data_IF_066673758881
#
_entry.id   IF_066673758881
#
_cell.length_a   1.000
_cell.length_b   1.000
_cell.length_c   1.000
_cell.angle_alpha   90.00
_cell.angle_beta   90.00
_cell.angle_gamma   90.00
#
_symmetry.space_group_name_H-M   'P 1'
#
loop_
_entity.id
_entity.type
_entity.pdbx_description
1 polymer ?
#
# COMPACT_ATOMS: atom_id res chain seq x y z
N UNK A 1 19.58 46.20 62.79
CA UNK A 1 19.50 46.19 61.92
C UNK A 1 19.49 45.14 61.13
N UNK A 2 20.07 43.50 61.65
CA UNK A 2 20.06 42.31 60.67
C UNK A 2 18.83 41.68 61.05
N UNK A 3 17.94 42.25 61.52
CA UNK A 3 16.65 41.26 61.57
C UNK A 3 15.57 42.16 60.47
N UNK A 4 15.87 43.24 60.18
CA UNK A 4 15.18 43.94 58.39
C UNK A 4 15.69 43.01 57.45
N UNK A 5 17.05 42.98 57.25
CA UNK A 5 17.46 42.48 56.00
C UNK A 5 17.01 40.73 55.78
N UNK A 6 17.45 39.79 56.37
CA UNK A 6 16.55 39.00 56.13
C UNK A 6 15.01 38.36 55.49
N UNK A 7 14.64 39.47 56.13
CA UNK A 7 12.89 39.71 55.86
C UNK A 7 13.08 40.42 54.41
N UNK A 8 13.53 41.38 54.04
CA UNK A 8 13.65 41.23 52.75
C UNK A 8 14.10 40.26 51.69
N UNK A 9 15.36 39.41 52.37
CA UNK A 9 15.54 38.24 51.53
C UNK A 9 15.16 37.16 51.23
N UNK A 10 14.27 37.09 52.07
CA UNK A 10 12.73 36.36 52.10
C UNK A 10 11.48 37.15 51.09
N UNK A 11 11.51 38.26 51.14
CA UNK A 11 10.16 38.46 50.12
C UNK A 11 11.24 38.26 48.88
N UNK A 12 12.24 39.07 48.76
CA UNK A 12 12.60 38.85 47.36
C UNK A 12 12.73 37.42 46.92
N UNK A 13 13.15 36.47 47.68
CA UNK A 13 13.27 34.63 47.32
C UNK A 13 11.52 34.52 46.79
N UNK A 14 10.54 35.28 48.16
CA UNK A 14 9.49 34.54 47.56
C UNK A 14 8.81 35.39 46.14
N UNK A 15 8.70 36.57 45.62
CA UNK A 15 8.98 37.44 44.25
C UNK A 15 9.16 36.67 42.98
N UNK A 16 11.03 35.82 43.47
CA UNK A 16 11.21 35.17 42.39
C UNK A 16 10.85 33.70 42.32
N UNK A 17 10.40 33.41 42.87
CA UNK A 17 9.70 32.01 42.99
C UNK A 17 8.17 31.90 42.45
N UNK A 18 7.47 33.09 42.42
CA UNK A 18 6.62 33.30 42.04
C UNK A 18 6.28 34.18 40.93
N UNK A 19 7.38 34.80 40.58
CA UNK A 19 7.85 35.37 38.94
C UNK A 19 8.03 33.78 37.81
N UNK A 20 8.53 32.75 38.89
CA UNK A 20 9.55 31.80 38.30
C UNK A 20 7.85 31.35 37.99
N UNK A 21 7.22 30.47 38.89
CA UNK A 21 6.04 30.14 38.46
C UNK A 21 5.11 30.82 37.57
N UNK A 22 4.83 32.20 38.15
CA UNK A 22 4.14 33.12 36.97
C UNK A 22 4.49 32.47 34.80
N UNK A 23 6.02 32.44 34.96
CA UNK A 23 6.73 31.97 33.85
C UNK A 23 6.44 31.18 33.86
N UNK A 24 6.37 29.92 34.01
CA UNK A 24 6.16 28.70 33.43
C UNK A 24 4.38 28.39 33.41
N UNK A 25 3.71 29.18 34.00
CA UNK A 25 2.39 28.96 33.48
C UNK A 25 1.93 29.98 32.31
N UNK A 26 2.71 30.76 32.28
CA UNK A 26 2.56 31.72 30.88
C UNK A 26 3.04 30.63 29.73
N UNK A 27 4.00 30.17 30.30
CA UNK A 27 4.80 29.35 28.96
C UNK A 27 4.21 28.11 28.47
N UNK A 28 3.18 27.24 29.81
CA UNK A 28 2.37 26.82 29.53
C UNK A 28 0.94 26.62 28.78
N UNK A 29 0.63 28.12 29.16
CA UNK A 29 -0.51 28.73 28.20
C UNK A 29 -0.03 29.16 27.09
N UNK A 30 1.01 29.53 26.27
CA UNK A 30 1.43 29.98 25.37
C UNK A 30 1.91 28.94 24.44
N UNK A 31 2.05 27.35 25.16
CA UNK A 31 2.31 26.25 24.46
C UNK A 31 0.58 25.88 24.19
N UNK A 32 0.01 25.99 25.10
CA UNK A 32 -1.95 25.20 24.79
C UNK A 32 -2.27 26.30 22.94
N UNK A 33 -2.12 27.22 23.70
CA UNK A 33 -2.61 27.97 22.54
C UNK A 33 -1.86 28.14 20.80
N UNK A 34 -0.44 27.63 21.11
CA UNK A 34 0.05 27.68 19.53
C UNK A 34 -0.20 26.57 19.23
N UNK A 35 -0.81 25.26 19.17
CA UNK A 35 -1.80 24.42 18.76
C UNK A 35 -2.74 23.98 18.55
N UNK A 36 -3.63 25.04 18.80
CA UNK A 36 -4.64 25.40 18.54
C UNK A 36 -5.03 26.18 17.43
N UNK A 37 -4.35 26.70 16.74
CA UNK A 37 -5.07 26.91 15.08
C UNK A 37 -4.60 26.48 14.18
N UNK A 38 -3.70 25.17 14.56
CA UNK A 38 -3.19 24.49 13.27
C UNK A 38 -3.41 22.73 13.62
N UNK A 39 -4.04 22.54 14.58
CA UNK A 39 -4.19 20.56 14.61
C UNK A 39 -5.13 20.23 13.63
N UNK A 40 -4.48 18.99 13.07
CA UNK A 40 -5.41 18.29 11.91
C UNK A 40 -6.26 18.00 12.79
N UNK A 41 -7.57 18.10 11.65
CA UNK A 41 -8.95 17.67 12.23
C UNK A 41 -9.19 16.66 12.62
N UNK A 42 -8.72 15.58 12.65
CA UNK A 42 -8.57 14.03 13.28
C UNK A 42 -7.86 13.72 14.86
N UNK A 43 -6.92 15.08 15.11
CA UNK A 43 -6.77 15.10 16.38
C UNK A 43 -7.35 15.55 17.69
N UNK A 44 -7.45 14.36 18.99
CA UNK A 44 -8.73 14.43 19.64
C UNK A 44 -7.99 16.04 20.73
N UNK A 45 -8.96 16.93 20.58
CA UNK A 45 -9.38 17.99 21.34
C UNK A 45 -8.60 18.11 22.82
N UNK A 46 -8.16 16.61 23.67
CA UNK A 46 -7.54 16.72 24.87
C UNK A 46 -6.34 15.64 24.14
N UNK A 47 -5.99 15.70 23.27
CA UNK A 47 -4.71 14.46 22.96
C UNK A 47 -3.28 15.78 23.69
N UNK A 48 -3.28 16.52 24.12
CA UNK A 48 -1.86 16.92 24.46
C UNK A 48 -1.97 16.79 25.84
N UNK A 49 -3.31 16.18 26.83
CA UNK A 49 -3.07 15.67 28.03
C UNK A 49 -3.53 14.46 28.18
N UNK A 50 -4.00 13.50 27.08
CA UNK A 50 -4.09 12.08 26.92
C UNK A 50 -2.96 11.56 27.16
N UNK A 51 -3.10 10.86 28.69
CA UNK A 51 -1.45 9.61 28.95
C UNK A 51 -2.25 8.23 28.14
N UNK A 52 -1.46 6.91 28.46
CA UNK A 52 -1.59 5.96 28.39
C UNK A 52 -0.39 4.97 27.21
N UNK A 53 -0.78 3.73 27.14
CA UNK A 53 0.25 3.46 26.19
C UNK A 53 -0.06 2.61 25.12
N UNK A 54 0.56 1.63 24.14
CA UNK A 54 0.28 1.60 22.82
C UNK A 54 1.70 0.31 22.89
N UNK A 55 1.55 -1.18 22.77
CA UNK A 55 2.03 -1.97 22.25
C UNK A 55 1.64 -2.55 21.00
N UNK A 56 2.10 -2.26 19.94
CA UNK A 56 2.08 -2.34 18.32
C UNK A 56 2.82 -3.67 17.95
N UNK A 57 2.28 -4.62 17.23
CA UNK A 57 2.93 -4.85 16.02
C UNK A 57 2.43 -4.72 14.70
N UNK A 58 3.49 -4.78 14.03
CA UNK A 58 3.85 -4.22 12.63
C UNK A 58 4.58 -5.06 11.66
N UNK A 59 4.85 -5.35 10.42
CA UNK A 59 5.34 -6.28 9.52
C UNK A 59 6.67 -5.40 8.96
N UNK A 60 6.63 -3.62 9.36
CA UNK A 60 7.61 -2.98 8.84
C UNK A 60 8.34 -2.57 10.17
N UNK A 61 10.09 -1.93 10.11
CA UNK A 61 11.24 -1.73 10.77
C UNK A 61 10.71 -0.20 10.42
N UNK A 62 11.54 0.08 11.74
CA UNK A 62 11.79 1.78 12.32
C UNK A 62 12.09 2.47 10.90
N UNK A 63 13.10 1.87 9.98
CA UNK A 63 13.91 2.64 9.07
C UNK A 63 13.21 2.72 7.79
N UNK A 64 11.85 1.91 7.89
CA UNK A 64 10.63 2.30 6.60
C UNK A 64 9.30 2.86 7.56
N UNK A 65 9.24 3.58 8.18
CA UNK A 65 8.38 4.98 8.27
C UNK A 65 8.12 4.22 10.18
N UNK A 66 8.14 3.63 10.47
CA UNK A 66 7.71 3.57 11.92
C UNK A 66 7.85 4.07 12.90
N UNK A 67 8.93 4.55 12.79
CA UNK A 67 9.64 5.58 13.94
C UNK A 67 9.71 6.46 13.62
N UNK A 68 9.53 7.33 12.28
CA UNK A 68 8.92 8.68 11.98
C UNK A 68 7.08 8.57 12.23
N UNK A 69 6.45 7.38 12.12
CA UNK A 69 5.03 7.64 12.24
C UNK A 69 5.11 7.55 14.17
N UNK A 70 5.44 7.37 14.45
CA UNK A 70 5.70 7.49 16.43
C UNK A 70 5.93 8.40 16.66
N UNK A 71 6.97 9.49 16.02
CA UNK A 71 7.89 10.99 16.50
C UNK A 71 6.85 11.49 16.03
N UNK A 72 5.60 11.47 14.86
CA UNK A 72 4.95 12.23 14.55
C UNK A 72 3.79 12.66 15.34
N UNK A 73 3.36 11.44 15.77
CA UNK A 73 2.16 10.86 16.71
C UNK A 73 2.49 11.75 17.92
N UNK A 74 3.70 11.62 18.57
CA UNK A 74 4.07 11.98 19.72
C UNK A 74 4.34 13.50 19.80
N UNK A 75 4.30 14.51 18.73
CA UNK A 75 3.85 15.75 18.34
C UNK A 75 2.75 16.19 19.18
N UNK A 76 1.75 15.52 19.05
CA UNK A 76 0.66 15.51 19.40
C UNK A 76 0.00 15.18 20.40
N UNK A 77 0.37 13.72 20.84
CA UNK A 77 -0.12 12.69 21.54
C UNK A 77 1.51 12.38 22.91
N UNK A 78 2.27 13.74 23.48
CA UNK A 78 3.16 13.72 23.95
C UNK A 78 3.17 12.95 25.45
N UNK A 79 1.93 12.71 26.08
CA UNK A 79 2.07 11.37 26.87
C UNK A 79 1.61 10.30 26.76
N UNK A 80 1.48 9.74 25.48
CA UNK A 80 1.24 8.02 24.68
C UNK A 80 2.25 7.25 24.48
N UNK A 81 2.97 6.73 25.67
CA UNK A 81 3.53 6.09 25.16
C UNK A 81 4.01 4.70 24.08
N UNK A 82 4.48 4.74 23.18
CA UNK A 82 4.04 4.00 21.95
C UNK A 82 5.50 2.80 21.66
N UNK A 83 5.05 1.95 21.56
CA UNK A 83 6.15 0.62 21.60
C UNK A 83 5.76 0.19 20.89
N UNK A 84 6.67 -1.19 19.93
CA UNK A 84 6.77 -2.01 18.78
C UNK A 84 7.79 -3.25 18.78
N UNK A 85 6.96 -4.21 18.23
CA UNK A 85 7.81 -5.18 17.89
C UNK A 85 7.18 -5.80 16.35
N UNK A 86 8.16 -5.99 15.53
CA UNK A 86 8.03 -6.96 14.17
C UNK A 86 8.20 -7.74 14.10
N UNK A 87 6.53 -8.43 13.41
CA UNK A 87 6.37 -9.62 13.15
C UNK A 87 7.07 -9.76 11.55
N UNK A 88 7.11 -11.48 11.07
CA UNK A 88 7.06 -11.46 9.69
C UNK A 88 5.73 -11.94 9.01
N UNK A 89 5.05 -11.17 7.85
CA UNK A 89 3.91 -11.13 6.95
C UNK A 89 4.11 -12.36 6.12
N UNK A 90 3.81 -13.79 7.24
CA UNK A 90 3.84 -14.77 6.27
C UNK A 90 2.62 -15.21 7.87
N UNK A 91 2.60 -16.69 6.89
CA UNK A 91 1.56 -17.70 7.67
C UNK A 91 2.16 -17.97 9.24
N UNK A 92 3.22 -18.32 9.44
CA UNK A 92 3.43 -18.57 11.01
C UNK A 92 3.51 -17.12 11.86
N UNK A 93 3.85 -16.19 11.18
CA UNK A 93 4.18 -14.66 12.16
C UNK A 93 2.88 -14.39 12.19
N UNK A 94 1.44 -14.35 11.44
CA UNK A 94 0.64 -14.13 11.54
C UNK A 94 -0.19 -14.80 12.59
N UNK A 95 0.31 -16.12 12.52
CA UNK A 95 -0.40 -17.33 13.52
C UNK A 95 0.06 -16.87 15.31
N UNK A 96 1.73 -16.73 15.54
CA UNK A 96 2.04 -15.74 16.61
C UNK A 96 1.51 -14.48 17.09
N UNK A 97 1.38 -13.63 15.71
CA UNK A 97 0.71 -12.16 16.03
C UNK A 97 -0.29 -12.99 16.62
N UNK A 98 -1.90 -13.59 16.21
CA UNK A 98 -3.04 -13.64 16.49
C UNK A 98 -2.84 -14.50 18.12
N UNK A 99 -1.96 -15.33 18.32
CA UNK A 99 -1.65 -16.18 19.78
C UNK A 99 -1.37 -14.52 20.43
N UNK A 100 -0.63 -13.81 20.39
CA UNK A 100 -0.07 -12.76 21.03
C UNK A 100 -1.00 -11.55 21.45
N UNK A 101 -2.22 -11.24 20.67
CA UNK A 101 -3.35 -10.65 20.56
C UNK A 101 -4.00 -11.64 21.58
N UNK A 102 -4.80 -12.84 21.41
CA UNK A 102 -5.14 -13.82 22.49
C UNK A 102 -4.71 -12.94 23.99
N UNK A 103 -3.32 -13.32 24.10
CA UNK A 103 -2.40 -13.28 25.22
C UNK A 103 -2.84 -11.60 25.65
N UNK A 104 -3.64 -11.02 24.99
CA UNK A 104 -3.60 -9.51 25.45
C UNK A 104 -2.27 -8.85 25.72
N UNK A 105 -1.31 -8.64 24.99
CA UNK A 105 0.28 -8.63 25.02
C UNK A 105 0.34 -7.33 23.90
N UNK A 106 -0.86 -7.02 22.88
CA UNK A 106 -0.91 -6.40 21.72
C UNK A 106 -1.94 -5.51 21.83
N UNK A 107 -1.80 -4.09 21.40
CA UNK A 107 -2.73 -3.20 21.80
C UNK A 107 -3.55 -3.11 20.37
N UNK A 108 -2.55 -2.51 19.28
CA UNK A 108 -2.65 -1.78 17.96
C UNK A 108 -2.19 -3.37 17.40
N UNK A 109 -2.70 -4.13 15.83
CA UNK A 109 -1.96 -4.55 14.88
C UNK A 109 -1.86 -3.76 13.73
N UNK A 110 -0.81 -3.77 13.09
CA UNK A 110 -0.53 -3.52 11.66
C UNK A 110 -0.99 -4.34 11.04
N UNK A 111 -2.03 -4.94 9.86
CA UNK A 111 -2.55 -5.84 9.30
C UNK A 111 -2.50 -5.52 7.66
N UNK A 112 -1.56 -6.70 7.34
CA UNK A 112 -0.79 -6.57 5.69
C UNK A 112 -1.59 -7.47 4.96
N UNK A 113 -2.36 -7.85 5.01
CA UNK A 113 -3.09 -8.89 4.31
C UNK A 113 -4.85 -9.00 4.89
N UNK A 114 -5.87 -8.63 3.64
CA UNK A 114 -7.03 -8.49 4.22
C UNK A 114 -7.99 -9.81 4.57
N UNK A 115 -7.19 -11.20 4.27
CA UNK A 115 -7.59 -12.05 4.34
C UNK A 115 -7.34 -12.20 6.16
N UNK A 116 -6.08 -11.95 7.20
CA UNK A 116 -5.87 -11.73 8.04
C UNK A 116 -6.48 -11.27 8.81
N UNK A 117 -6.81 -9.68 8.31
CA UNK A 117 -7.50 -8.95 8.88
C UNK A 117 -8.70 -9.48 9.65
N UNK A 118 -9.39 -10.15 8.28
CA UNK A 118 -11.10 -10.48 8.39
C UNK A 118 -11.03 -12.10 9.42
N UNK A 119 -9.88 -12.62 8.91
CA UNK A 119 -9.79 -14.01 10.46
C UNK A 119 -9.45 -13.43 11.73
N UNK A 120 -8.74 -12.30 11.90
CA UNK A 120 -9.03 -11.50 12.91
C UNK A 120 -10.69 -10.77 13.62
N UNK A 121 -11.22 -9.79 12.76
CA UNK A 121 -12.81 -9.62 13.33
C UNK A 121 -13.42 -10.67 13.45
N UNK A 122 -13.35 -11.84 12.45
CA UNK A 122 -14.41 -13.37 12.41
C UNK A 122 -14.04 -13.65 13.66
N UNK A 123 -13.08 -14.11 14.55
CA UNK A 123 -12.51 -14.41 15.52
C UNK A 123 -12.51 -13.79 16.57
N UNK A 124 -13.19 -12.28 16.82
CA UNK A 124 -13.51 -11.18 17.91
C UNK A 124 -12.05 -10.80 18.21
N UNK A 125 -10.79 -11.16 17.73
CA UNK A 125 -9.84 -10.71 18.01
C UNK A 125 -9.22 -8.89 17.87
N UNK A 126 -10.63 -8.05 17.19
CA UNK A 126 -10.43 -6.80 17.44
C UNK A 126 -11.35 -6.16 18.10
N UNK A 127 -11.55 -4.92 18.30
CA UNK A 127 -12.37 -3.81 19.15
C UNK A 127 -13.20 -3.44 18.07
N UNK A 128 -14.59 -3.42 18.38
CA UNK A 128 -15.47 -2.85 17.61
C UNK A 128 -15.30 -1.20 17.70
N UNK A 129 -14.89 -0.43 16.43
CA UNK A 129 -14.74 0.73 16.59
C UNK A 129 -15.83 1.93 15.86
N UNK A 130 -16.92 1.23 15.42
CA UNK A 130 -17.94 1.82 15.33
C UNK A 130 -18.70 3.08 15.69
N UNK A 131 -18.41 3.44 17.28
CA UNK A 131 -19.37 3.94 18.05
C UNK A 131 -18.43 5.46 18.24
N UNK A 132 -17.14 4.66 17.52
CA UNK A 132 -16.04 5.96 17.57
C UNK A 132 -15.81 6.90 17.24
N UNK A 133 -15.53 5.86 15.21
CA UNK A 133 -15.85 6.47 14.02
C UNK A 133 -16.75 7.48 14.11
N UNK A 134 -18.12 7.06 14.37
CA UNK A 134 -18.98 8.42 14.50
C UNK A 134 -18.83 9.36 15.63
N UNK A 135 -18.62 8.86 16.67
CA UNK A 135 -18.10 10.04 17.48
C UNK A 135 -17.55 11.16 16.88
N UNK A 136 -16.10 10.54 16.26
CA UNK A 136 -15.53 11.24 15.20
C UNK A 136 -15.39 12.27 13.99
N UNK A 137 -16.51 11.43 13.79
CA UNK A 137 -17.34 12.37 12.76
C UNK A 137 -16.61 11.69 11.42
N UNK A 138 -15.43 10.58 11.55
CA UNK A 138 -14.99 9.68 10.50
C UNK A 138 -16.11 9.21 9.27
N UNK A 139 -16.01 8.87 8.03
CA UNK A 139 -16.81 8.42 6.98
C UNK A 139 -16.14 7.48 6.33
N UNK A 140 -16.11 6.07 6.74
CA UNK A 140 -14.50 5.52 5.71
C UNK A 140 -15.18 5.83 4.55
N UNK A 141 -16.23 6.12 3.75
CA UNK A 141 -16.39 6.43 2.23
C UNK A 141 -15.81 7.60 1.50
N UNK A 142 -15.92 8.34 2.97
CA UNK A 142 -15.24 9.77 2.73
C UNK A 142 -13.98 10.02 2.20
N UNK A 143 -12.93 9.20 3.95
CA UNK A 143 -11.97 9.31 4.16
C UNK A 143 -11.02 8.23 3.18
N UNK A 144 -11.39 7.33 3.13
CA UNK A 144 -10.49 5.94 2.27
C UNK A 144 -11.39 5.51 1.15
N UNK A 145 -12.78 6.44 0.34
CA UNK A 145 -12.91 5.72 -0.63
C UNK A 145 -14.14 4.56 -0.58
N UNK A 146 -14.27 3.60 0.58
CA UNK A 146 -14.93 2.13 0.83
C UNK A 146 -15.34 2.26 2.17
N UNK A 147 -16.43 1.15 2.13
CA UNK A 147 -16.89 0.86 3.34
C UNK A 147 -16.42 -0.92 3.01
N UNK A 148 -15.70 -1.11 2.68
CA UNK A 148 -15.25 -2.24 2.25
C UNK A 148 -14.71 -3.20 3.64
N UNK A 149 -14.57 -2.49 4.94
CA UNK A 149 -13.71 -2.98 5.99
C UNK A 149 -14.76 -2.90 7.05
N UNK A 150 -16.14 -3.23 6.58
CA UNK A 150 -17.17 -3.16 7.89
C UNK A 150 -17.71 -4.92 7.97
N UNK A 151 -18.12 -5.77 8.89
CA UNK A 151 -18.05 -7.15 9.33
C UNK A 151 -19.71 -6.78 10.07
N UNK A 152 -20.37 -7.77 9.29
CA UNK A 152 -21.97 -7.32 9.56
C UNK A 152 -22.23 -6.25 10.21
N UNK A 153 -21.71 -4.82 9.10
CA UNK A 153 -22.52 -3.74 9.68
C UNK A 153 -21.23 -2.86 10.73
N UNK A 154 -19.98 -3.41 11.47
CA UNK A 154 -19.51 -2.87 12.27
C UNK A 154 -18.01 -2.81 11.55
N UNK A 155 -17.20 -1.64 12.08
CA UNK A 155 -15.79 -1.51 11.78
C UNK A 155 -15.02 -1.85 12.92
N UNK A 156 -14.03 -2.49 12.48
CA UNK A 156 -12.56 -3.17 13.33
C UNK A 156 -11.17 -2.85 12.68
N UNK A 157 -11.38 -2.17 11.52
CA UNK A 157 -10.08 -2.06 11.14
C UNK A 157 -10.39 -0.50 10.22
N UNK A 158 -9.27 0.55 10.27
CA UNK A 158 -8.84 1.63 10.00
C UNK A 158 -7.59 1.41 9.05
N UNK A 159 -8.55 1.73 7.08
CA UNK A 159 -7.63 1.55 6.04
C UNK A 159 -6.66 2.90 6.51
N UNK A 160 -5.35 1.91 5.85
CA UNK A 160 -4.11 3.09 5.89
C UNK A 160 -3.67 3.40 4.81
N UNK A 161 -3.61 2.04 3.82
CA UNK A 161 -2.30 1.95 2.55
C UNK A 161 -2.73 0.61 1.97
N UNK A 162 -2.44 1.24 0.58
CA UNK A 162 -2.73 0.15 -0.81
C UNK A 162 -1.53 0.08 -1.73
N UNK A 163 -1.10 -1.53 -2.14
CA UNK A 163 -0.38 -1.36 -3.03
C UNK A 163 -1.11 -0.65 -4.86
N UNK A 164 -0.36 0.64 -4.65
CA UNK A 164 -0.46 1.10 -6.52
C UNK A 164 0.06 0.26 -7.38
N UNK A 165 -0.71 -0.26 -8.66
CA UNK A 165 0.15 -1.03 -9.79
C UNK A 165 0.28 -0.12 -11.12
N UNK A 166 1.15 0.00 -11.21
CA UNK A 166 1.49 1.10 -12.90
C UNK A 166 3.23 -0.33 -13.47
N UNK A 167 2.83 0.67 -14.70
CA UNK A 167 3.75 0.69 -15.89
C UNK A 167 4.89 1.87 -15.50
N UNK A 168 6.02 1.23 -14.74
CA UNK A 168 7.34 1.71 -14.85
C UNK A 168 7.87 1.73 -15.99
N UNK A 169 9.00 3.20 -16.12
CA UNK A 169 9.79 3.21 -17.39
C UNK A 169 10.79 3.65 -17.54
N UNK A 170 11.56 3.29 -18.31
CA UNK A 170 13.14 3.99 -18.35
C UNK A 170 12.83 5.07 -19.07
N UNK A 171 12.81 6.13 -19.12
CA UNK A 171 12.37 7.53 -20.16
C UNK A 171 13.63 7.57 -20.79
N UNK A 172 15.04 7.38 -20.45
CA UNK A 172 15.93 7.44 -21.66
C UNK A 172 15.58 6.24 -22.57
N UNK A 173 15.38 5.12 -22.57
CA UNK A 173 15.00 3.72 -23.36
C UNK A 173 13.44 4.70 -23.96
N UNK A 174 12.83 4.69 -23.64
CA UNK A 174 11.44 5.62 -23.79
C UNK A 174 11.15 6.39 -25.03
N UNK A 175 12.51 7.80 -24.14
CA UNK A 175 12.95 9.06 -25.30
C UNK A 175 13.31 8.30 -26.91
N UNK A 176 14.53 7.36 -26.69
CA UNK A 176 15.32 6.87 -27.66
C UNK A 176 14.86 6.02 -28.68
N UNK A 177 13.31 5.69 -28.12
CA UNK A 177 12.45 4.71 -29.63
C UNK A 177 11.30 5.80 -30.04
N UNK A 178 11.67 7.29 -29.42
CA UNK A 178 11.21 8.39 -30.38
C UNK A 178 9.45 8.56 -29.59
N UNK A 179 9.40 7.35 -28.61
CA UNK A 179 7.96 8.08 -27.83
C UNK A 179 7.54 9.07 -27.06
N UNK A 180 6.59 9.53 -27.33
CA UNK A 180 6.20 11.82 -27.00
C UNK A 180 5.89 11.24 -25.60
N UNK A 181 4.81 11.90 -24.79
CA UNK A 181 4.32 12.08 -23.43
C UNK A 181 4.43 10.86 -22.99
N UNK A 182 4.16 10.78 -21.97
CA UNK A 182 3.81 9.57 -20.78
C UNK A 182 1.93 9.43 -21.15
N UNK A 183 1.81 8.53 -21.54
CA UNK A 183 0.17 8.30 -21.78
C UNK A 183 -0.36 8.20 -20.27
N UNK A 184 -1.29 9.27 -20.49
CA UNK A 184 -2.66 8.78 -19.10
C UNK A 184 -3.87 7.73 -19.17
N UNK A 185 -3.75 7.43 -20.26
CA UNK A 185 -4.70 5.99 -20.43
C UNK A 185 -3.90 5.43 -22.12
N UNK A 186 -3.85 4.05 -22.20
CA UNK A 186 -3.30 3.00 -23.06
C UNK A 186 -4.08 2.28 -23.01
N UNK A 187 -4.45 1.36 -24.44
CA UNK A 187 -4.62 -0.34 -24.77
C UNK A 187 -3.29 -0.96 -24.51
N UNK A 188 -3.70 -2.36 -23.98
CA UNK A 188 -2.49 -3.02 -24.21
C UNK A 188 -1.67 -3.21 -25.72
N UNK A 189 -2.49 -3.10 -26.83
CA UNK A 189 -2.33 -2.85 -28.08
C UNK A 189 -1.23 -1.66 -28.26
N UNK A 190 -1.26 -0.47 -27.70
CA UNK A 190 -0.29 1.18 -27.26
C UNK A 190 0.79 0.46 -26.70
N UNK A 191 0.74 -0.27 -25.74
CA UNK A 191 1.85 -0.98 -24.86
C UNK A 191 3.03 -1.53 -25.01
N UNK A 192 2.00 -2.48 -26.25
CA UNK A 192 3.38 -3.05 -26.36
C UNK A 192 3.95 -2.92 -27.91
N UNK A 193 3.33 -2.12 -28.54
CA UNK A 193 3.72 -1.36 -29.61
C UNK A 193 5.13 -0.16 -29.34
N UNK A 194 4.71 0.11 -27.51
CA UNK A 194 5.92 0.97 -27.03
C UNK A 194 7.00 -0.23 -26.79
N UNK A 195 6.52 -0.99 -26.53
CA UNK A 195 7.65 -2.11 -26.09
C UNK A 195 8.56 -2.27 -26.80
N UNK A 196 7.87 -2.95 -28.29
CA UNK A 196 8.74 -3.50 -29.87
C UNK A 196 9.38 -1.86 -30.34
N UNK A 197 9.33 -0.72 -29.98
CA UNK A 197 10.02 -0.11 -30.18
C UNK A 197 11.65 0.10 -29.01
N UNK A 198 11.17 -0.13 -28.06
CA UNK A 198 12.22 0.09 -26.60
C UNK A 198 12.94 -1.30 -26.69
N UNK A 199 12.24 -2.72 -27.64
CA UNK A 199 13.54 -3.62 -27.24
C UNK A 199 14.48 -3.37 -28.13
N UNK A 200 15.57 -3.51 -27.86
CA UNK A 200 17.26 -3.90 -28.20
C UNK A 200 17.16 -5.22 -28.29
N UNK A 201 18.41 -5.30 -29.60
CA UNK A 201 18.92 -6.79 -30.00
C UNK A 201 19.96 -6.49 -30.76
N UNK A 202 21.02 -7.12 -30.77
CA UNK A 202 22.29 -7.48 -30.65
C UNK A 202 22.49 -8.03 -32.33
N UNK A 203 23.42 -7.76 -33.11
CA UNK A 203 23.94 -7.89 -34.36
C UNK A 203 23.30 -9.16 -34.84
N UNK A 204 23.15 -10.48 -33.96
CA UNK A 204 22.84 -11.76 -34.21
C UNK A 204 20.85 -11.82 -34.10
N UNK A 205 20.60 -10.82 -33.90
CA UNK A 205 19.18 -10.18 -33.32
C UNK A 205 18.57 -11.35 -32.43
N UNK A 206 19.59 -12.00 -31.27
CA UNK A 206 19.04 -11.97 -29.48
C UNK A 206 18.87 -10.63 -29.07
N UNK A 207 17.91 -10.98 -28.47
CA UNK A 207 17.63 -9.56 -27.03
C UNK A 207 17.82 -9.40 -26.10
N UNK A 208 18.79 -8.09 -26.36
CA UNK A 208 19.66 -7.51 -25.13
C UNK A 208 19.18 -6.75 -24.17
N UNK A 209 18.14 -5.89 -24.47
CA UNK A 209 17.19 -5.38 -23.75
C UNK A 209 15.51 -5.73 -24.01
N UNK A 210 15.04 -6.45 -23.38
CA UNK A 210 13.44 -6.39 -23.32
C UNK A 210 12.96 -5.13 -23.63
N UNK A 211 11.74 -4.87 -24.26
CA UNK A 211 10.83 -3.49 -24.26
C UNK A 211 10.28 -3.63 -22.91
N UNK A 212 9.38 -4.78 -22.44
CA UNK A 212 8.58 -4.78 -20.92
C UNK A 212 8.53 -5.85 -20.47
N UNK A 213 8.06 -6.35 -18.91
CA UNK A 213 8.17 -7.34 -18.71
C UNK A 213 7.01 -7.53 -17.54
N UNK A 214 5.87 -8.28 -17.34
CA UNK A 214 5.13 -8.54 -16.13
C UNK A 214 5.42 -8.42 -15.33
N UNK A 215 4.32 -8.23 -14.30
CA UNK A 215 4.34 -8.63 -12.73
C UNK A 215 4.48 -10.20 -12.63
N UNK A 216 5.52 -10.29 -11.36
CA UNK A 216 6.19 -11.09 -11.07
C UNK A 216 5.33 -11.95 -10.65
N UNK A 217 4.01 -12.33 -10.00
CA UNK A 217 2.90 -12.89 -9.68
C UNK A 217 2.08 -13.72 -10.56
N UNK A 218 2.01 -15.24 -10.33
CA UNK A 218 1.43 -16.17 -11.25
C UNK A 218 0.17 -15.18 -11.60
N UNK A 219 -1.05 -14.89 -10.93
CA UNK A 219 -2.28 -14.71 -10.81
C UNK A 219 -2.60 -13.20 -11.75
N UNK A 220 -1.13 -12.58 -11.55
CA UNK A 220 -1.76 -11.22 -11.49
C UNK A 220 -2.46 -10.92 -12.80
N UNK A 221 -2.72 -11.38 -14.13
CA UNK A 221 -3.23 -11.49 -15.11
C UNK A 221 -4.91 -11.67 -14.66
N UNK A 222 -5.02 -11.80 -13.68
CA UNK A 222 -6.74 -11.66 -12.96
C UNK A 222 -6.95 -10.11 -13.01
N UNK A 223 -5.91 -9.25 -12.59
CA UNK A 223 -5.94 -8.01 -12.44
C UNK A 223 -6.59 -6.86 -14.07
N UNK A 224 -5.96 -7.82 -14.56
CA UNK A 224 -6.10 -7.32 -16.47
C UNK A 224 -7.31 -7.87 -16.37
N UNK A 225 -8.17 -8.82 -16.22
CA UNK A 225 -9.64 -8.73 -16.61
C UNK A 225 -10.44 -8.17 -15.43
N UNK A 226 -10.28 -7.33 -14.51
CA UNK A 226 -10.62 -6.41 -13.57
C UNK A 226 -11.23 -5.27 -14.42
N UNK A 227 -9.53 -4.96 -15.30
CA UNK A 227 -10.07 -3.63 -16.33
C UNK A 227 -11.57 -3.57 -16.99
N UNK A 228 -12.01 -4.41 -17.26
CA UNK A 228 -13.11 -4.77 -18.09
C UNK A 228 -14.30 -5.43 -17.29
N UNK A 229 -14.19 -6.11 -16.29
CA UNK A 229 -15.00 -6.89 -15.57
C UNK A 229 -15.09 -6.54 -14.05
N UNK A 230 -14.26 -4.78 -13.59
CA UNK A 230 -14.31 -4.80 -12.51
C UNK A 230 -14.88 -5.69 -11.18
N UNK A 231 -15.85 -5.86 -10.28
CA UNK A 231 -15.36 -6.71 -9.17
C UNK A 231 -15.67 -8.22 -9.35
N UNK A 232 -15.26 -8.69 -8.86
CA UNK A 232 -15.76 -10.77 -8.90
C UNK A 232 -15.04 -11.04 -10.25
N UNK A 233 -13.65 -10.82 -10.52
CA UNK A 233 -13.66 -11.56 -11.98
C UNK A 233 -13.15 -12.75 -11.93
N UNK A 234 -13.63 -13.79 -11.16
CA UNK A 234 -13.14 -15.02 -11.15
C UNK A 234 -15.06 -15.26 -11.31
N UNK A 235 -16.07 -14.96 -11.00
CA UNK A 235 -17.47 -15.15 -11.29
C UNK A 235 -18.13 -14.59 -12.70
N UNK A 236 -19.31 -15.26 -12.80
CA UNK A 236 -20.03 -14.98 -13.72
C UNK A 236 -20.90 -13.93 -12.62
N UNK A 237 -22.24 -13.13 -13.18
CA UNK A 237 -23.20 -12.96 -12.64
C UNK A 237 -24.06 -13.70 -11.66
N UNK A 238 -24.02 -14.89 -12.08
CA UNK A 238 -25.07 -16.18 -11.52
C UNK A 238 -24.09 -16.82 -10.34
N UNK A 239 -22.71 -16.75 -10.31
CA UNK A 239 -22.07 -16.94 -9.09
C UNK A 239 -20.74 -18.12 -9.52
N UNK A 240 -21.02 -18.72 -10.53
CA UNK A 240 -20.06 -19.55 -11.43
C UNK A 240 -18.87 -19.37 -11.96
N UNK A 241 -17.74 -20.21 -11.69
CA UNK A 241 -16.30 -19.60 -12.50
C UNK A 241 -16.09 -19.03 -13.46
N UNK A 242 -15.62 -18.17 -13.98
CA UNK A 242 -15.52 -17.62 -15.52
C UNK A 242 -14.26 -17.54 -15.84
N UNK A 243 -13.83 -18.11 -15.81
CA UNK A 243 -12.52 -18.43 -17.29
C UNK A 243 -12.48 -18.74 -18.57
N UNK A 244 -13.92 -19.31 -18.72
CA UNK A 244 -13.83 -19.28 -20.02
C UNK A 244 -14.81 -18.96 -21.19
N UNK A 245 -15.10 -17.29 -20.80
CA UNK A 245 -15.62 -16.46 -21.34
C UNK A 245 -14.85 -15.57 -22.65
N UNK A 246 -13.57 -16.16 -22.66
CA UNK A 246 -12.58 -15.44 -23.91
C UNK A 246 -11.67 -14.41 -23.13
N UNK A 247 -12.37 -13.28 -22.45
CA UNK A 247 -10.87 -12.80 -21.99
C UNK A 247 -10.03 -13.31 -20.97
N UNK A 248 -9.95 -13.95 -20.24
CA UNK A 248 -8.55 -14.89 -19.91
C UNK A 248 -7.76 -15.58 -20.83
N UNK A 249 -8.83 -16.21 -21.98
CA UNK A 249 -7.57 -16.15 -22.69
C UNK A 249 -6.82 -15.68 -23.52
N UNK A 250 -7.71 -13.89 -24.06
CA UNK A 250 -6.69 -13.17 -24.42
C UNK A 250 -5.83 -12.56 -24.35
N UNK A 251 -6.03 -12.37 -22.81
CA UNK A 251 -5.16 -12.05 -21.70
C UNK A 251 -3.79 -12.67 -22.02
N UNK A 252 -3.89 -13.77 -21.44
CA UNK A 252 -3.08 -15.20 -21.82
C UNK A 252 -2.35 -15.26 -22.55
N UNK A 253 -2.85 -15.46 -23.73
CA UNK A 253 -2.26 -15.54 -25.02
C UNK A 253 -1.61 -14.39 -25.26
N UNK A 254 -1.90 -13.18 -25.58
CA UNK A 254 -1.18 -12.06 -25.53
C UNK A 254 -0.08 -11.80 -24.68
N UNK A 255 0.43 -12.72 -23.39
CA UNK A 255 1.32 -12.46 -22.59
C UNK A 255 2.26 -13.37 -23.59
N UNK A 256 1.84 -14.38 -23.97
CA UNK A 256 2.43 -15.64 -24.78
C UNK A 256 3.66 -14.90 -25.94
N UNK A 257 2.29 -14.13 -26.01
CA UNK A 257 3.21 -13.86 -27.70
C UNK A 257 3.96 -12.81 -27.92
N UNK A 258 3.70 -12.08 -26.24
CA UNK A 258 4.78 -10.48 -26.50
C UNK A 258 5.82 -11.39 -26.02
N UNK A 259 5.52 -12.82 -25.28
CA UNK A 259 7.01 -13.28 -24.87
C UNK A 259 7.70 -13.99 -25.93
N UNK A 260 6.67 -14.95 -27.33
CA UNK A 260 7.30 -15.31 -28.29
C UNK A 260 8.04 -14.61 -29.08
N UNK A 261 7.42 -13.45 -29.23
CA UNK A 261 8.07 -11.86 -30.34
C UNK A 261 9.33 -11.74 -29.43
N UNK A 262 9.78 -11.78 -28.19
CA UNK A 262 11.02 -11.26 -27.23
C UNK A 262 11.00 -9.68 -26.80
N UNK A 263 9.50 -9.34 -26.97
CA UNK A 263 9.80 -8.01 -26.59
C UNK A 263 9.33 -7.76 -25.03
N UNK A 264 9.12 -9.40 -24.70
CA UNK A 264 8.39 -9.21 -23.19
C UNK A 264 9.60 -10.40 -22.68
N UNK A 265 10.06 -9.95 -21.13
CA UNK A 265 10.96 -11.26 -21.18
C UNK A 265 9.49 -12.38 -20.09
N UNK A 266 10.19 -13.37 -20.71
CA UNK A 266 9.16 -13.95 -19.97
C UNK A 266 8.88 -14.84 -18.27
N UNK A 267 7.97 -14.80 -18.28
CA UNK A 267 7.03 -14.87 -16.87
C UNK A 267 7.87 -15.76 -16.11
N UNK A 268 7.57 -16.81 -16.86
CA UNK A 268 8.08 -18.25 -16.24
C UNK A 268 9.48 -18.15 -15.68
N UNK A 269 10.39 -17.55 -16.52
CA UNK A 269 11.96 -17.13 -15.84
C UNK A 269 11.85 -16.32 -15.17
N UNK A 270 10.79 -15.37 -14.54
CA UNK A 270 10.91 -14.72 -13.19
C UNK A 270 10.00 -15.53 -12.23
N UNK A 271 9.24 -15.79 -11.91
CA UNK A 271 8.67 -16.83 -11.24
C UNK A 271 9.96 -18.06 -10.62
N UNK A 272 10.12 -18.49 -12.04
CA UNK A 272 11.31 -20.45 -11.56
C UNK A 272 12.85 -19.97 -10.95
N UNK A 273 13.08 -18.01 -11.17
CA UNK A 273 14.59 -17.91 -11.01
C UNK A 273 14.06 -17.31 -9.68
N UNK A 274 12.82 -16.71 -9.43
CA UNK A 274 12.41 -15.55 -8.22
C UNK A 274 13.15 -14.54 -8.26
N UNK A 275 12.98 -14.06 -10.07
CA UNK A 275 13.60 -12.76 -9.87
C UNK A 275 12.23 -11.82 -9.43
N UNK A 276 12.36 -10.33 -9.90
CA UNK A 276 11.71 -9.30 -9.48
C UNK A 276 12.19 -8.54 -10.77
N UNK A 277 10.55 -7.94 -11.30
CA UNK A 277 9.88 -7.47 -12.36
C UNK A 277 10.77 -6.06 -12.50
N UNK A 278 11.31 -5.46 -11.10
CA UNK A 278 11.84 -4.41 -10.95
C UNK A 278 13.16 -4.27 -10.86
N UNK A 279 13.57 -5.62 -10.84
CA UNK A 279 15.25 -5.78 -10.99
C UNK A 279 15.95 -5.84 -12.33
N UNK A 280 14.81 -6.07 -13.41
CA UNK A 280 14.84 -6.73 -15.04
C UNK A 280 15.06 -4.83 -15.17
N UNK A 281 14.22 -4.36 -14.65
CA UNK A 281 14.36 -2.56 -15.10
C UNK A 281 15.61 -2.09 -14.25
N UNK A 282 15.58 -2.59 -13.41
CA UNK A 282 16.94 -1.37 -12.45
C UNK A 282 18.14 -1.95 -13.03
N UNK A 283 18.33 -2.94 -14.05
CA UNK A 283 19.69 -3.34 -13.87
C UNK A 283 19.98 -3.22 -15.82
N UNK A 284 18.77 -2.58 -16.29
CA UNK A 284 18.79 -2.34 -17.71
C UNK A 284 18.43 -3.29 -18.41
N UNK A 285 17.91 -4.68 -17.95
CA UNK A 285 18.11 -5.75 -18.75
C UNK A 285 16.04 -5.74 -19.57
N UNK A 286 15.45 -4.82 -18.99
CA UNK A 286 14.20 -4.72 -19.24
C UNK A 286 14.15 -2.79 -19.63
N UNK A 287 13.39 -2.57 -20.38
CA UNK A 287 12.87 -1.23 -20.73
C UNK A 287 11.27 -0.75 -19.64
N UNK A 288 10.89 -1.31 -19.25
CA UNK A 288 9.51 -0.86 -18.66
C UNK A 288 9.34 -2.58 -17.88
N UNK A 289 8.81 -2.53 -16.78
CA UNK A 289 7.60 -3.87 -16.37
C UNK A 289 6.77 -3.26 -15.46
N UNK A 290 5.88 -3.97 -15.25
CA UNK A 290 4.36 -3.72 -14.53
C UNK A 290 4.93 -4.13 -13.13
N UNK A 291 4.73 -3.01 -12.53
CA UNK A 291 5.25 -2.94 -10.63
C UNK A 291 4.59 -2.23 -10.27
N UNK A 292 4.80 -2.28 -8.60
CA UNK A 292 4.44 -1.62 -7.23
C UNK A 292 5.11 -0.41 -6.65
N UNK A 293 6.14 -1.62 -6.10
CA UNK A 293 7.34 -1.09 -5.17
C UNK A 293 8.58 -0.70 -5.43
N UNK A 294 8.73 -0.22 -6.78
CA UNK A 294 9.92 -0.10 -7.67
C UNK A 294 10.59 1.37 -7.22
N UNK A 295 9.75 2.30 -6.52
CA UNK A 295 9.78 3.73 -6.49
C UNK A 295 11.13 3.80 -4.94
N UNK A 296 11.03 2.52 -3.96
CA UNK A 296 11.65 2.39 -3.15
C UNK A 296 13.12 2.36 -3.16
N UNK A 297 13.21 1.42 -4.35
CA UNK A 297 14.97 0.95 -5.05
C UNK A 297 15.08 1.64 -5.93
N UNK A 298 14.90 2.70 -6.07
CA UNK A 298 15.13 3.22 -7.54
C UNK A 298 16.53 4.49 -7.01
N UNK A 299 15.96 4.96 -5.77
CA UNK A 299 17.56 5.52 -4.82
C UNK A 299 18.57 4.97 -4.63
N UNK A 300 18.69 3.65 -4.48
CA UNK A 300 19.89 2.72 -4.45
C UNK A 300 20.40 2.34 -5.77
N UNK A 301 21.60 3.27 -6.12
CA UNK A 301 22.61 2.96 -6.96
C UNK A 301 23.55 2.34 -6.48
N UNK A 302 23.86 1.78 -5.21
CA UNK A 302 24.96 1.34 -5.11
C UNK A 302 24.34 -0.57 -5.24
N UNK A 303 23.37 -0.86 -4.83
CA UNK A 303 22.20 -2.00 -5.68
C UNK A 303 22.19 -2.52 -6.95
N UNK A 304 21.95 -0.70 -7.35
CA UNK A 304 21.31 -0.52 -8.75
C UNK A 304 22.35 0.38 -9.41
N UNK A 305 23.10 0.18 -9.96
CA UNK A 305 23.75 1.54 -10.48
C UNK A 305 22.91 1.84 -12.04
N UNK A 306 22.50 2.99 -12.16
CA UNK A 306 21.97 3.62 -13.37
C UNK A 306 22.05 5.16 -13.48
N UNK A 307 21.42 5.64 -14.68
CA UNK A 307 21.90 7.01 -14.89
C UNK A 307 20.16 7.02 -15.39
N UNK A 308 19.47 6.69 -15.76
CA UNK A 308 18.17 6.70 -16.02
C UNK A 308 17.17 6.91 -14.86
N UNK A 309 16.14 8.00 -15.31
CA UNK A 309 14.82 8.26 -14.42
C UNK A 309 13.75 7.37 -14.83
N UNK A 310 12.66 7.29 -13.50
CA UNK A 310 11.85 6.49 -13.96
C UNK A 310 10.84 7.38 -14.76
N UNK A 311 9.96 6.69 -15.04
CA UNK A 311 8.60 7.01 -15.75
C UNK A 311 7.47 6.13 -14.83
N UNK A 312 5.61 6.94 -14.80
CA UNK A 312 5.29 5.91 -14.52
C UNK A 312 3.85 6.14 -15.56
N UNK A 313 3.24 4.95 -15.55
CA UNK A 313 2.26 5.25 -16.54
C UNK A 313 1.05 4.32 -16.17
N UNK A 314 -0.31 4.53 -16.29
CA UNK A 314 -1.30 3.39 -15.68
C UNK A 314 -0.90 1.98 -16.71
N UNK A 315 -1.89 1.07 -15.55
CA UNK A 315 -1.86 -0.61 -16.46
C UNK A 315 -2.72 -0.06 -17.62
N UNK A 316 -2.39 -0.82 -18.89
CA UNK A 316 -3.19 -0.63 -19.76
C UNK A 316 -4.79 -1.42 -19.56
N UNK A 317 -5.26 -0.94 -19.97
CA UNK A 317 -6.86 -1.42 -20.56
C UNK A 317 -6.96 -2.43 -21.75
N UNK A 318 -8.00 -3.34 -21.76
CA UNK A 318 -8.08 -4.11 -22.99
C UNK A 318 -8.92 -3.51 -23.76
N UNK A 319 -9.75 -2.59 -23.50
CA UNK A 319 -10.53 -1.80 -24.42
C UNK A 319 -10.13 0.18 -24.19
N UNK A 320 -10.46 0.62 -25.42
CA UNK A 320 -10.44 1.98 -25.41
C UNK A 320 -11.62 2.28 -24.64
N UNK A 321 -11.72 3.36 -23.51
CA UNK A 321 -12.76 4.26 -22.72
C UNK A 321 -12.67 2.91 -21.49
N UNK A 322 -12.11 2.46 -20.84
CA UNK A 322 -12.54 1.32 -19.91
C UNK A 322 -11.71 2.36 -18.74
N UNK A 323 -12.25 1.99 -17.65
CA UNK A 323 -11.67 2.91 -16.60
C UNK A 323 -9.92 1.97 -16.17
N UNK A 324 -9.42 2.80 -15.55
CA UNK A 324 -7.91 2.31 -14.97
C UNK A 324 -8.08 2.11 -13.81
N UNK A 325 -8.03 1.38 -12.97
CA UNK A 325 -7.90 0.74 -11.75
C UNK A 325 -6.25 0.62 -11.29
N UNK A 326 -5.77 1.23 -10.68
CA UNK A 326 -4.46 1.50 -10.23
C UNK A 326 -3.74 0.74 -8.85
N UNK A 327 -5.33 0.84 -7.86
CA UNK A 327 -5.26 0.44 -6.50
C UNK A 327 -5.64 -1.53 -6.76
N UNK A 328 -4.22 -2.05 -6.24
CA UNK A 328 -4.85 -3.81 -6.01
C UNK A 328 -6.47 -4.01 -5.56
N UNK A 329 -6.74 -5.15 -5.83
CA UNK A 329 -7.97 -5.49 -5.00
C UNK A 329 -7.85 -5.41 -3.67
N UNK A 330 -8.86 -4.55 -2.81
CA UNK A 330 -8.53 -4.45 -1.69
C UNK A 330 -7.63 -3.52 -1.20
N UNK A 331 -7.75 -2.54 -0.22
CA UNK A 331 -6.80 -1.82 0.54
C UNK A 331 -6.14 -3.13 1.55
N UNK A 332 -5.13 -3.19 1.47
CA UNK A 332 -4.34 -4.33 2.23
C UNK A 332 -3.97 -4.04 3.09
N UNK A 333 -3.40 -2.76 3.27
CA UNK A 333 -2.97 -2.58 4.76
C UNK A 333 -3.50 -1.42 5.53
N UNK A 334 -3.71 -2.03 7.07
CA UNK A 334 -4.47 -1.10 8.27
C UNK A 334 -4.27 -1.30 9.30
N UNK A 335 -4.55 -0.64 10.40
CA UNK A 335 -4.54 -0.65 11.17
C UNK A 335 -5.59 -1.07 12.39
N UNK A 336 -5.59 -1.82 13.14
CA UNK A 336 -6.79 -2.58 14.27
C UNK A 336 -6.43 -1.99 15.97
N UNK A 337 -7.46 -2.08 16.50
CA UNK A 337 -6.98 -1.98 18.15
C UNK A 337 -7.50 -3.49 18.17
N UNK A 338 -6.93 -3.63 19.04
CA UNK A 338 -7.73 -5.80 19.58
C UNK A 338 -8.10 -5.57 20.41
N UNK A 339 -9.29 -6.60 20.53
CA UNK A 339 -10.54 -6.41 22.00
C UNK A 339 -9.61 -7.01 23.15
N UNK A 340 -8.31 -7.32 23.58
CA UNK A 340 -8.16 -7.19 24.99
C UNK A 340 -7.00 -5.97 24.99
N UNK A 341 -7.14 -4.71 24.19
CA UNK A 341 -6.04 -3.33 24.81
C UNK A 341 -6.29 -3.10 26.05
N UNK A 342 -4.81 -3.27 26.60
CA UNK A 342 -5.24 -2.77 27.66
C UNK A 342 -5.37 -1.21 27.89
N UNK A 343 -4.82 -0.31 26.81
CA UNK A 343 -5.66 1.24 27.03
C UNK A 343 -6.29 1.43 25.61
N UNK A 344 -7.42 0.91 25.72
CA UNK A 344 -8.19 1.39 24.50
C UNK A 344 -8.34 2.65 23.79
N UNK A 345 -8.49 3.72 24.78
CA UNK A 345 -9.04 5.07 23.92
C UNK A 345 -7.27 5.42 23.56
N UNK A 346 -5.81 5.12 23.94
CA UNK A 346 -4.93 5.51 23.65
C UNK A 346 -4.53 4.46 22.18
N UNK A 347 -4.62 3.34 22.06
CA UNK A 347 -4.72 2.82 21.16
C UNK A 347 -5.47 2.78 19.69
N UNK A 348 -6.51 3.35 20.11
CA UNK A 348 -7.19 3.95 18.94
C UNK A 348 -7.06 5.40 18.62
N UNK A 349 -6.81 6.22 19.53
CA UNK A 349 -5.91 7.18 18.61
C UNK A 349 -4.80 7.15 18.06
N UNK A 350 -4.16 6.05 18.92
CA UNK A 350 -2.87 5.73 17.92
C UNK A 350 -3.22 5.21 16.64
N UNK A 351 -4.51 4.43 16.12
CA UNK A 351 -4.66 3.81 15.23
C UNK A 351 -5.69 4.57 14.26
N UNK A 352 -5.64 5.77 14.53
CA UNK A 352 -6.41 6.66 13.99
C UNK A 352 -5.75 7.75 13.21
N UNK A 353 -4.50 8.26 14.05
CA UNK A 353 -3.41 8.69 13.62
C UNK A 353 -2.49 8.17 12.67
N UNK A 354 -2.12 6.62 12.80
CA UNK A 354 -1.62 5.97 11.59
C UNK A 354 -2.07 5.82 10.57
N UNK A 355 -3.70 5.78 10.18
CA UNK A 355 -4.45 5.57 9.43
C UNK A 355 -4.78 6.99 8.15
N UNK A 356 -4.28 8.07 9.04
CA UNK A 356 -4.73 9.55 8.59
C UNK A 356 -3.74 9.94 8.31
N UNK A 357 -2.90 10.89 8.89
CA UNK A 357 -1.87 12.34 8.99
C UNK A 357 -0.50 11.05 8.68
N UNK A 358 -0.28 9.93 9.68
CA UNK A 358 0.51 9.07 9.76
C UNK A 358 0.73 8.01 8.60
N UNK A 359 -0.45 7.88 7.86
CA UNK A 359 -0.71 6.70 6.52
C UNK A 359 0.64 7.27 5.70
N UNK A 360 1.30 8.84 5.69
CA UNK A 360 2.16 9.03 4.80
C UNK A 360 3.41 8.11 4.83
N UNK A 361 3.65 7.55 6.06
CA UNK A 361 4.96 6.88 6.16
C UNK A 361 4.98 5.58 5.56
N UNK A 362 3.79 4.69 5.24
CA UNK A 362 3.71 3.78 4.11
C UNK A 362 4.49 4.28 2.79
N UNK A 363 4.66 5.28 2.12
CA UNK A 363 4.96 5.41 0.77
C UNK A 363 6.89 5.69 1.35
N UNK A 364 7.69 5.51 2.35
CA UNK A 364 8.82 4.49 2.82
C UNK A 364 8.63 3.20 2.55
N UNK A 365 7.65 2.80 2.87
CA UNK A 365 7.57 1.30 2.46
C UNK A 365 7.44 1.10 0.98
N UNK A 366 7.17 1.86 0.00
CA UNK A 366 6.65 2.03 -1.45
C UNK A 366 5.36 1.66 -1.49
N UNK A 367 4.02 1.41 -0.18
CA UNK A 367 2.26 1.74 -0.35
C UNK A 367 1.85 3.31 -0.26
N UNK A 368 0.72 3.25 -0.83
CA UNK A 368 0.32 4.63 -1.16
C UNK A 368 -0.65 4.56 -0.15
N UNK A 369 -0.76 5.57 0.45
CA UNK A 369 -1.65 5.91 1.86
C UNK A 369 -3.44 5.97 0.63
N UNK A 370 -4.09 5.25 1.52
CA UNK A 370 -5.21 5.22 1.17
C UNK A 370 -6.73 6.57 1.62
N UNK A 371 -5.77 7.17 2.75
CA UNK A 371 -7.00 8.81 3.12
C UNK A 371 -6.14 9.57 2.30
N UNK A 372 -7.57 10.38 2.14
CA UNK A 372 -8.03 11.24 0.62
C UNK A 372 -7.52 12.51 1.51
N UNK A 373 -7.10 12.73 2.78
CA UNK A 373 -6.02 13.91 2.94
C UNK A 373 -4.77 13.99 3.00
N UNK A 374 -4.04 13.05 2.01
CA UNK A 374 -2.83 13.37 1.95
C UNK A 374 -2.30 14.25 0.76
N UNK A 375 -1.41 15.28 1.12
CA UNK A 375 -0.72 16.22 0.32
C UNK A 375 0.81 15.54 -0.35
N UNK A 376 0.19 15.69 -1.75
CA UNK A 376 1.12 14.76 -2.85
C UNK A 376 2.67 15.75 -2.53
N UNK A 377 2.70 17.08 -2.47
CA UNK A 377 4.33 17.75 -2.05
C UNK A 377 5.26 17.42 -0.65
N UNK A 378 3.88 17.03 0.42
CA UNK A 378 4.60 16.52 1.31
C UNK A 378 5.24 14.79 1.58
N UNK A 379 4.66 14.11 0.22
CA UNK A 379 5.17 13.05 -0.15
C UNK A 379 6.53 12.79 -0.61
N UNK A 380 6.34 13.77 -1.62
CA UNK A 380 7.74 13.94 -2.59
C UNK A 380 8.57 14.44 -1.38
N UNK A 381 8.35 15.47 -0.85
CA UNK A 381 9.72 15.72 0.22
C UNK A 381 9.83 14.71 0.83
N UNK A 382 9.14 13.43 1.76
CA UNK A 382 9.23 12.73 2.71
C UNK A 382 10.07 11.72 1.80
N UNK A 383 9.78 11.22 0.78
CA UNK A 383 10.58 10.00 -0.07
C UNK A 383 11.86 11.01 -0.73
N UNK A 384 11.96 11.78 -1.35
CA UNK A 384 13.04 12.18 -1.82
C UNK A 384 13.76 13.35 -1.58
N UNK A 385 13.42 13.47 0.28
CA UNK A 385 14.10 14.76 0.54
C UNK A 385 13.75 16.13 -0.29
N UNK A 386 13.52 16.27 -1.54
CA UNK A 386 12.94 17.47 -2.31
C UNK A 386 12.70 17.15 -3.69
N UNK A 387 11.53 18.23 -4.16
CA UNK A 387 11.17 18.02 -5.47
C UNK A 387 12.71 17.75 -6.45
N UNK A 388 13.29 18.56 -6.15
CA UNK A 388 14.71 18.63 -6.88
C UNK A 388 15.32 17.53 -6.78
N UNK A 389 15.48 17.11 -6.04
CA UNK A 389 15.78 15.80 -5.48
C UNK A 389 15.33 14.85 -6.18
N UNK A 390 13.65 14.87 -5.99
CA UNK A 390 13.11 13.53 -7.03
C UNK A 390 13.53 13.95 -8.14
N UNK A 391 13.35 14.73 -8.97
CA UNK A 391 13.73 14.56 -10.30
C UNK A 391 15.14 14.09 -10.84
N UNK A 392 15.81 13.94 -9.97
CA UNK A 392 16.93 13.50 -10.60
C UNK A 392 16.90 11.51 -10.55
N UNK A 393 15.49 10.99 -10.16
CA UNK A 393 15.55 9.22 -9.80
C UNK A 393 13.77 9.43 -10.51
N UNK A 394 13.08 9.96 -10.87
CA UNK A 394 11.33 10.13 -11.09
C UNK A 394 11.02 11.41 -12.18
N UNK A 395 10.26 10.90 -12.92
CA UNK A 395 9.47 12.32 -13.87
C UNK A 395 8.87 12.34 -12.09
N UNK A 396 8.45 13.82 -11.71
CA UNK A 396 7.70 13.77 -10.77
C UNK A 396 6.65 13.80 -10.87
N UNK A 397 5.63 14.48 -12.00
CA UNK A 397 4.60 14.68 -12.36
C UNK A 397 3.79 13.50 -12.49
N UNK A 398 3.95 12.28 -13.47
CA UNK A 398 3.80 10.85 -13.42
C UNK A 398 3.69 10.11 -12.07
N UNK A 399 5.26 10.67 -10.84
CA UNK A 399 4.94 9.59 -10.00
C UNK A 399 3.54 10.44 -8.93
N UNK A 400 3.61 11.54 -9.20
CA UNK A 400 2.70 11.87 -8.25
C UNK A 400 0.88 11.35 -8.76
N UNK A 401 1.12 11.26 -10.30
CA UNK A 401 -0.58 11.08 -10.93
C UNK A 401 -0.11 9.28 -10.35
N UNK A 402 0.83 8.48 -10.36
CA UNK A 402 0.17 7.03 -10.05
C UNK A 402 0.61 6.12 -9.04
N UNK A 403 1.78 7.10 -7.93
CA UNK A 403 2.00 6.76 -6.87
C UNK A 403 1.49 7.41 -5.52
N UNK A 404 0.72 8.28 -5.66
CA UNK A 404 0.53 9.26 -4.54
C UNK A 404 -1.05 9.03 -5.01
N UNK A 405 -1.61 7.78 -4.10
CA UNK A 405 -2.97 7.27 -4.65
C UNK A 405 -4.49 7.98 -4.37
N UNK A 406 -4.04 9.65 -4.29
CA UNK A 406 -5.19 10.57 -4.06
C UNK A 406 -6.20 10.52 -5.32
N UNK A 407 -7.25 9.73 -5.01
CA UNK A 407 -8.17 9.72 -6.17
C UNK A 407 -8.24 8.51 -6.75
N UNK A 408 -7.19 7.57 -6.60
CA UNK A 408 -7.58 5.85 -7.00
C UNK A 408 -8.54 5.11 -6.76
N UNK A 409 -9.44 4.75 -7.59
CA UNK A 409 -10.42 3.49 -7.19
C UNK A 409 -10.12 2.50 -6.65
N UNK A 410 -10.20 2.04 -5.40
CA UNK A 410 -9.82 0.52 -5.59
C UNK A 410 -11.24 -0.34 -5.79
N UNK A 411 -11.36 -1.49 -5.84
CA UNK A 411 -12.15 -2.53 -6.26
C UNK A 411 -12.36 -3.49 -5.17
N UNK A 412 -13.73 -4.06 -4.70
CA UNK A 412 -13.62 -5.19 -3.20
C UNK A 412 -14.44 -6.07 -3.51
N UNK A 413 -13.85 -7.42 -4.54
CA UNK A 413 -14.38 -8.70 -4.57
C UNK A 413 -15.63 -9.03 -3.41
N UNK A 414 -17.25 -8.59 -3.87
CA UNK A 414 -17.87 -8.91 -3.24
C UNK A 414 -18.43 -10.56 -2.85
N UNK A 415 -18.21 -11.64 -4.12
CA UNK A 415 -17.99 -13.06 -3.79
C UNK A 415 -16.76 -13.35 -3.88
N UNK A 416 -17.18 -13.94 -2.55
CA UNK A 416 -15.86 -14.51 -2.05
C UNK A 416 -15.95 -16.27 -1.64
N UNK A 417 -16.89 -16.79 -2.32
CA UNK A 417 -16.90 -18.32 -2.06
C UNK A 417 -15.90 -18.59 -2.76
N UNK A 418 -15.42 -19.41 -2.21
CA UNK A 418 -14.04 -20.73 -2.60
C UNK A 418 -12.99 -19.98 -2.86
N UNK A 419 -12.86 -18.58 -2.65
CA UNK A 419 -11.82 -17.63 -3.46
C UNK A 419 -10.53 -17.63 -3.44
N UNK A 420 -9.85 -18.29 -1.90
CA UNK A 420 -8.54 -18.97 -1.52
C UNK A 420 -8.39 -20.54 -2.18
N UNK A 421 -9.42 -21.18 -2.33
CA UNK A 421 -9.33 -22.52 -3.18
C UNK A 421 -8.82 -21.84 -4.92
N UNK A 422 -9.65 -21.13 -5.32
CA UNK A 422 -9.95 -21.25 -6.93
C UNK A 422 -8.30 -19.93 -7.22
N UNK A 423 -7.59 -19.10 -6.03
CA UNK A 423 -6.67 -18.76 -6.13
C UNK A 423 -5.56 -19.45 -6.34
N UNK A 424 -5.06 -20.23 -5.67
CA UNK A 424 -4.50 -21.85 -5.59
C UNK A 424 -4.62 -22.38 -7.36
N UNK A 425 -5.78 -22.88 -7.30
CA UNK A 425 -6.38 -23.12 -8.78
C UNK A 425 -5.75 -22.14 -9.61
N UNK A 426 -6.21 -21.23 -9.82
CA UNK A 426 -5.38 -19.98 -10.76
C UNK A 426 -3.55 -19.93 -10.93
N UNK A 427 -3.38 -19.96 -9.62
CA UNK A 427 -1.91 -19.89 -9.50
C UNK A 427 -1.06 -21.55 -10.47
N UNK A 428 -1.90 -22.58 -9.79
CA UNK A 428 -1.22 -23.92 -10.19
C UNK A 428 -1.74 -23.76 -12.33
N UNK A 429 -2.70 -23.57 -12.63
CA UNK A 429 -2.75 -23.99 -14.21
C UNK A 429 -1.99 -22.64 -14.78
N UNK A 430 -1.77 -20.97 -14.26
CA UNK A 430 -0.67 -20.23 -14.85
C UNK A 430 0.79 -21.00 -15.01
N UNK A 431 1.16 -21.86 -14.10
CA UNK A 431 1.81 -22.58 -14.69
C UNK A 431 2.04 -23.58 -15.32
N UNK A 432 0.82 -24.02 -15.39
CA UNK A 432 1.13 -25.05 -16.54
C UNK A 432 0.80 -24.43 -18.19
N UNK A 433 0.43 -23.21 -18.05
CA UNK A 433 0.15 -22.49 -19.16
C UNK A 433 1.31 -22.06 -19.40
N UNK A 434 2.25 -21.06 -18.45
CA UNK A 434 3.28 -20.34 -18.93
C UNK A 434 4.27 -21.39 -19.33
N UNK A 435 4.84 -22.82 -18.91
CA UNK A 435 5.61 -23.66 -19.11
C UNK A 435 5.17 -23.86 -20.17
N UNK A 436 4.05 -24.44 -20.83
CA UNK A 436 3.81 -25.20 -22.21
C UNK A 436 3.35 -26.22 -22.07
N UNK A 437 3.18 -26.53 -20.76
CA UNK A 437 2.67 -28.22 -20.34
C UNK A 437 1.18 -28.19 -21.07
N UNK A 438 0.21 -27.06 -20.90
CA UNK A 438 -1.46 -26.73 -21.90
C UNK A 438 -1.25 -25.57 -22.13
N UNK A 439 -2.25 -25.69 -23.51
CA UNK A 439 -2.17 -24.61 -24.32
C UNK A 439 -3.21 -24.13 -23.03
N UNK A 440 -3.49 -22.28 -23.48
CA UNK A 440 -3.80 -21.48 -23.12
C UNK A 440 -5.64 -22.06 -22.85
N UNK A 441 -6.47 -22.73 -23.99
CA UNK A 441 -7.59 -23.17 -24.10
C UNK A 441 -7.79 -24.47 -23.11
N UNK A 442 -6.55 -25.60 -22.79
CA UNK A 442 -6.84 -26.40 -22.26
C UNK A 442 -6.70 -26.05 -20.18
N UNK A 443 -5.99 -25.20 -20.35
CA UNK A 443 -5.46 -25.26 -18.73
C UNK A 443 -6.85 -23.55 -18.24
N UNK A 444 -7.41 -23.08 -19.10
CA UNK A 444 -8.34 -22.26 -18.97
C UNK A 444 -9.73 -23.31 -18.94
N UNK A 445 -9.92 -24.03 -19.21
CA UNK A 445 -10.85 -24.76 -19.36
C UNK A 445 -10.90 -25.81 -18.21
N UNK A 446 -10.18 -26.58 -17.69
CA UNK A 446 -9.65 -27.56 -16.45
C UNK A 446 -10.03 -26.48 -15.52
N UNK A 447 -9.06 -25.22 -15.31
CA UNK A 447 -9.09 -24.39 -14.09
C UNK A 447 -10.70 -24.06 -13.92
N UNK A 448 -11.74 -23.83 -14.86
CA UNK A 448 -13.03 -23.26 -14.68
C UNK A 448 -13.72 -24.85 -14.45
N UNK A 449 -13.27 -25.77 -14.45
CA UNK A 449 -13.82 -27.02 -14.19
C UNK A 449 -13.52 -27.38 -12.69
N UNK A 450 -12.40 -27.04 -12.67
CA UNK A 450 -11.93 -27.24 -11.08
C UNK A 450 -12.08 -25.95 -9.99
N UNK A 451 -12.00 -24.62 -10.63
CA UNK A 451 -13.05 -23.78 -9.94
C UNK A 451 -14.51 -23.76 -9.17
N UNK A 452 -14.94 -24.55 -10.68
CA UNK A 452 -16.45 -24.82 -9.98
C UNK A 452 -16.59 -26.13 -9.05
N UNK A 453 -16.15 -26.67 -9.01
CA UNK A 453 -16.04 -27.58 -8.25
C UNK A 453 -15.59 -27.47 -6.88
N UNK A 454 -14.68 -26.49 -6.60
CA UNK A 454 -14.58 -25.56 -5.68
C UNK A 454 -15.65 -24.99 -5.01
N UNK A 455 -16.38 -24.33 -5.79
CA UNK A 455 -17.28 -23.49 -5.73
C UNK A 455 -18.46 -24.39 -5.05
N UNK A 456 -18.95 -25.49 -5.53
CA UNK A 456 -19.78 -26.27 -5.34
C UNK A 456 -20.08 -26.93 -4.16
N UNK A 457 -18.59 -27.28 -3.77
CA UNK A 457 -17.97 -27.82 -2.35
C UNK A 457 -17.92 -26.98 -1.25
N UNK A 458 -17.72 -25.73 -1.49
CA UNK A 458 -17.97 -24.63 -0.37
C UNK A 458 -18.83 -24.49 0.16
N UNK A 459 -19.15 -24.10 1.49
CA UNK A 459 -20.28 -24.61 2.51
C UNK A 459 -21.04 -23.05 2.22
#
# INVERSE_FOLDING_TARGET
>A
MRMNANKRMEEMIVKRIVAVLLSLILAMSLAGTAFAEDAPKYIDDNAATMTGSVRMLTAYAGSVGTDALIADFNKYYPNIEVTYEVYTNNSDGNLTANAAIQAGKVDVIASYDASQASFRWENGLLLDITDRLVADGLDLVKEWGTDAYTYEGRCYYFPCAATTIFVAINMTAWQEAGLGELPSSWTWDEYLEACRKMTKRDENGNVVVYGGTDFNQRQYWINYMRQTKGVDAYYTADGQADFTSGLAATILQRELDAEAEGIWYPKINLITNSTKSRDLLLTGAAASCIESIITRFITNLEKYPHDFILGYAPIPVNNEGEYNYTLAPLPTEGYSVTANAQDPDAAYAFAKFASTYGSKYMYSAGHASTWTGINPDEIVNLVFGSAENAAKYVDVDSYIAYNIAAGHQSYVDKNIKAYNAIATLVDEYTDYILSGEMTVEQGLAELNEAANDAISSAQ
#
